data_IF_446346394927
#
_entry.id   IF_446346394927
#
_cell.length_a   1.000
_cell.length_b   1.000
_cell.length_c   1.000
_cell.angle_alpha   90.00
_cell.angle_beta   90.00
_cell.angle_gamma   90.00
#
_symmetry.space_group_name_H-M   'P 1'
#
loop_
_entity.id
_entity.type
_entity.pdbx_description
1 polymer ?
#
# COMPACT_ATOMS: atom_id res chain seq x y z
N UNK A 1 -2.70 44.67 -21.38
CA UNK A 1 -2.39 43.60 -20.54
C UNK A 1 -1.28 42.98 -20.34
N UNK A 2 -0.42 43.30 -19.26
CA UNK A 2 0.80 42.20 -18.98
C UNK A 2 0.60 41.44 -18.44
N UNK A 3 1.41 40.10 -19.55
CA UNK A 3 1.68 38.74 -18.81
C UNK A 3 2.96 39.11 -18.13
N UNK A 4 2.32 38.78 -16.44
CA UNK A 4 3.59 38.66 -15.31
C UNK A 4 3.93 37.29 -15.77
N UNK A 5 5.37 36.96 -16.04
CA UNK A 5 5.85 35.81 -16.20
C UNK A 5 5.75 35.41 -15.30
N UNK A 6 5.44 34.28 -14.37
CA UNK A 6 5.20 33.81 -13.12
C UNK A 6 6.76 33.45 -13.02
N UNK A 7 7.38 33.73 -12.36
CA UNK A 7 8.64 32.76 -11.90
C UNK A 7 9.11 31.44 -12.28
N UNK A 8 10.23 30.74 -12.77
CA UNK A 8 10.51 29.11 -12.63
C UNK A 8 9.96 29.02 -11.15
N UNK A 9 9.02 27.33 -10.94
CA UNK A 9 8.85 27.27 -9.95
C UNK A 9 10.34 26.39 -9.05
N UNK A 10 10.75 26.66 -8.02
CA UNK A 10 12.13 26.48 -7.34
C UNK A 10 12.31 24.91 -7.60
N UNK A 11 13.09 23.91 -8.31
CA UNK A 11 13.51 22.60 -8.50
C UNK A 11 14.70 22.02 -7.66
N UNK A 12 14.73 22.04 -6.62
CA UNK A 12 15.54 21.49 -5.00
C UNK A 12 16.22 20.78 -5.75
N UNK A 13 16.10 19.49 -6.08
CA UNK A 13 16.10 17.88 -6.76
C UNK A 13 17.39 18.04 -8.08
N UNK A 14 17.34 19.43 -8.79
CA UNK A 14 17.54 19.62 -10.30
C UNK A 14 19.43 18.43 -10.31
N UNK A 15 19.22 17.33 -10.88
CA UNK A 15 20.43 16.59 -11.20
C UNK A 15 20.09 15.36 -10.05
N UNK A 16 19.50 15.22 -9.02
CA UNK A 16 19.08 14.19 -8.51
C UNK A 16 18.68 12.73 -8.83
N UNK A 17 19.01 12.20 -8.89
CA UNK A 17 18.51 10.60 -9.32
C UNK A 17 18.21 9.51 -8.04
N UNK A 18 16.86 9.30 -8.46
CA UNK A 18 15.70 8.85 -7.68
C UNK A 18 15.09 7.49 -8.25
N UNK A 19 15.33 6.37 -7.52
CA UNK A 19 14.66 5.18 -7.79
C UNK A 19 13.53 5.10 -7.17
N UNK A 20 12.39 4.70 -7.31
CA UNK A 20 11.08 4.90 -6.29
C UNK A 20 10.77 3.27 -6.47
N UNK A 21 10.44 2.80 -5.51
CA UNK A 21 10.04 1.28 -5.58
C UNK A 21 8.75 0.96 -5.52
N UNK A 22 8.36 1.69 -5.09
CA UNK A 22 6.02 1.41 -5.23
C UNK A 22 5.82 2.50 -6.74
N UNK A 23 5.67 1.45 -7.43
CA UNK A 23 4.94 2.21 -8.84
C UNK A 23 3.40 1.21 -8.83
N UNK A 24 2.32 2.00 -8.48
CA UNK A 24 0.96 1.21 -9.08
C UNK A 24 0.99 1.61 -10.92
N UNK A 25 0.17 0.77 -11.60
CA UNK A 25 -0.14 0.90 -12.65
C UNK A 25 -0.59 2.30 -13.16
N UNK A 26 -0.88 3.18 -12.87
CA UNK A 26 -0.91 4.74 -12.88
C UNK A 26 0.55 5.53 -12.84
N UNK A 27 1.37 5.43 -12.13
CA UNK A 27 2.58 5.39 -11.69
C UNK A 27 2.61 6.25 -10.51
N UNK A 28 3.89 6.30 -9.88
CA UNK A 28 3.48 6.79 -8.24
C UNK A 28 2.53 8.19 -8.24
N UNK A 29 2.32 8.43 -6.78
CA UNK A 29 2.10 10.31 -6.94
C UNK A 29 3.52 10.54 -6.16
N UNK A 30 4.34 9.56 -5.78
CA UNK A 30 5.76 10.32 -4.90
C UNK A 30 6.65 10.31 -6.31
N UNK A 31 6.37 9.65 -7.53
CA UNK A 31 7.34 10.08 -8.62
C UNK A 31 6.52 11.56 -9.28
N UNK A 32 5.71 11.45 -9.64
CA UNK A 32 5.24 12.57 -10.15
C UNK A 32 5.41 13.98 -9.27
N UNK A 33 5.44 13.92 -7.87
CA UNK A 33 5.75 14.69 -6.83
C UNK A 33 7.07 15.34 -7.02
N UNK A 34 8.09 13.95 -6.82
CA UNK A 34 9.30 14.05 -7.21
C UNK A 34 10.02 14.59 -8.86
N UNK A 35 9.77 14.45 -9.41
CA UNK A 35 9.65 15.14 -11.43
C UNK A 35 8.98 16.50 -10.93
N UNK A 36 8.39 17.18 -10.48
CA UNK A 36 7.73 18.31 -10.06
C UNK A 36 8.80 19.10 -9.14
N UNK A 37 9.93 18.65 -8.57
CA UNK A 37 10.51 19.20 -7.89
C UNK A 37 11.76 19.00 -8.62
N UNK A 38 12.08 18.31 -9.70
CA UNK A 38 13.75 18.94 -10.44
C UNK A 38 14.06 17.15 -10.89
N UNK A 39 13.65 16.31 -9.64
CA UNK A 39 14.17 15.08 -9.89
C UNK A 39 14.28 14.26 -11.06
N UNK A 40 15.08 13.16 -11.65
CA UNK A 40 14.92 12.62 -12.52
C UNK A 40 14.89 11.24 -11.59
N UNK A 41 13.36 10.74 -12.20
CA UNK A 41 12.73 9.58 -11.33
C UNK A 41 13.17 8.43 -12.25
N UNK A 42 13.40 7.12 -11.68
CA UNK A 42 12.90 5.94 -12.05
C UNK A 42 12.27 4.97 -11.35
N UNK A 43 10.78 4.74 -12.28
CA UNK A 43 9.83 3.98 -11.32
C UNK A 43 10.42 2.04 -11.37
N UNK A 44 10.69 1.79 -10.06
CA UNK A 44 11.20 0.64 -10.18
C UNK A 44 10.49 -0.59 -9.14
N UNK A 45 9.54 -0.82 -9.48
CA UNK A 45 8.46 -1.61 -9.11
C UNK A 45 9.66 -2.95 -8.39
N UNK A 46 9.12 -3.08 -7.05
CA UNK A 46 10.03 -4.43 -6.41
C UNK A 46 9.18 -5.85 -6.30
N UNK A 47 8.26 -5.14 -6.46
CA UNK A 47 6.99 -6.75 -6.06
C UNK A 47 5.57 -5.94 -6.53
N UNK A 48 5.31 -7.01 -7.22
CA UNK A 48 3.50 -6.69 -7.88
C UNK A 48 2.70 -7.70 -7.07
N UNK A 49 1.28 -7.36 -7.35
CA UNK A 49 0.30 -7.76 -6.85
C UNK A 49 -0.14 -8.65 -8.11
N UNK A 50 -0.01 -10.13 -7.79
CA UNK A 50 -0.62 -11.45 -8.10
C UNK A 50 -1.82 -11.95 -8.13
N UNK A 51 -2.65 -11.65 -8.82
CA UNK A 51 -4.57 -12.40 -8.56
C UNK A 51 -3.97 -13.96 -8.59
N UNK A 52 -4.97 -14.58 -7.88
CA UNK A 52 -4.98 -15.64 -7.64
C UNK A 52 -6.22 -16.56 -8.17
N UNK A 53 -6.45 -17.79 -8.09
CA UNK A 53 -7.55 -18.43 -8.63
C UNK A 53 -9.01 -17.67 -8.05
N UNK A 54 -9.88 -17.08 -8.45
CA UNK A 54 -10.68 -16.34 -7.73
C UNK A 54 -12.18 -16.80 -7.75
N UNK A 55 -12.03 -18.26 -8.51
CA UNK A 55 -13.27 -19.47 -7.59
C UNK A 55 -14.02 -19.06 -6.27
N UNK A 56 -12.65 -19.32 -5.98
CA UNK A 56 -13.59 -18.98 -4.14
C UNK A 56 -14.20 -17.80 -3.59
N UNK A 57 -13.46 -16.81 -4.40
CA UNK A 57 -13.88 -15.60 -4.18
C UNK A 57 -15.80 -15.01 -4.82
N UNK A 58 -15.74 -15.52 -6.10
CA UNK A 58 -16.95 -15.72 -6.92
C UNK A 58 -17.97 -16.66 -6.39
N UNK A 59 -17.65 -18.14 -5.60
CA UNK A 59 -18.45 -18.72 -4.39
C UNK A 59 -18.93 -17.99 -3.41
N UNK A 60 -17.85 -17.55 -2.93
CA UNK A 60 -18.35 -16.73 -1.69
C UNK A 60 -19.47 -15.70 -1.89
N UNK A 61 -19.19 -14.75 -3.25
CA UNK A 61 -20.25 -13.25 -3.85
C UNK A 61 -21.47 -14.36 -4.19
N UNK A 62 -20.91 -15.33 -4.69
CA UNK A 62 -22.66 -15.99 -5.06
C UNK A 62 -23.54 -15.93 -3.74
N UNK A 63 -23.06 -16.11 -2.45
CA UNK A 63 -23.57 -16.27 -0.92
C UNK A 63 -23.41 -14.72 -0.49
N UNK A 64 -23.18 -13.81 -1.37
CA UNK A 64 -23.03 -12.48 -0.44
C UNK A 64 -23.71 -12.11 1.24
N UNK A 65 -25.44 -12.60 0.50
CA UNK A 65 -26.48 -12.19 1.21
C UNK A 65 -26.56 -12.73 2.41
N UNK A 66 -25.61 -14.15 2.86
CA UNK A 66 -25.41 -14.60 3.90
C UNK A 66 -24.03 -14.38 4.75
N UNK A 67 -23.37 -13.13 4.02
CA UNK A 67 -22.91 -12.60 5.60
C UNK A 67 -23.18 -11.05 5.43
N UNK A 68 -23.03 -10.82 6.92
CA UNK A 68 -23.61 -9.53 7.40
C UNK A 68 -22.74 -8.62 7.61
N UNK A 69 -21.32 -9.03 7.15
CA UNK A 69 -20.14 -7.63 7.02
C UNK A 69 -19.48 -8.57 5.74
N UNK A 70 -18.52 -7.20 5.33
CA UNK A 70 -17.42 -7.29 4.38
C UNK A 70 -16.63 -7.00 5.25
N UNK A 71 -14.97 -7.49 5.32
CA UNK A 71 -13.55 -6.97 5.90
C UNK A 71 -12.54 -6.45 4.94
N UNK A 72 -12.63 -5.44 4.81
CA UNK A 72 -11.69 -4.62 3.92
C UNK A 72 -10.69 -3.59 4.41
N UNK A 73 -9.21 -4.48 4.62
CA UNK A 73 -8.21 -4.42 5.02
C UNK A 73 -7.37 -3.57 4.22
N UNK A 74 -7.18 -3.58 3.02
CA UNK A 74 -6.14 -3.06 1.78
C UNK A 74 -6.92 -2.26 0.45
N UNK A 75 -6.67 -1.69 0.07
CA UNK A 75 -7.11 -1.44 -1.76
C UNK A 75 -7.26 -2.45 -2.37
N UNK A 76 -5.72 -3.41 -2.47
CA UNK A 76 -6.32 -4.42 -3.25
C UNK A 76 -7.38 -5.57 -3.17
N UNK A 77 -7.88 -5.63 -1.60
CA UNK A 77 -8.92 -6.71 -1.54
C UNK A 77 -10.19 -6.14 -2.43
N UNK A 78 -10.63 -4.39 -2.02
CA UNK A 78 -11.44 -4.08 -2.57
C UNK A 78 -11.25 -3.79 -4.14
N UNK A 79 -10.76 -3.76 -4.67
CA UNK A 79 -10.08 -4.21 -6.29
C UNK A 79 -10.39 -5.43 -7.03
N UNK A 80 -10.08 -6.12 -5.95
CA UNK A 80 -10.57 -7.71 -6.29
C UNK A 80 -11.95 -8.06 -6.36
N UNK A 81 -12.09 -7.58 -4.91
CA UNK A 81 -13.75 -8.12 -4.80
C UNK A 81 -14.78 -7.27 -5.60
N UNK A 82 -14.37 -5.61 -5.74
CA UNK A 82 -15.44 -5.07 -6.78
C UNK A 82 -15.34 -5.90 -8.37
N UNK A 83 -14.29 -6.30 -9.11
CA UNK A 83 -14.52 -7.17 -10.01
C UNK A 83 -15.31 -7.91 -9.91
N UNK A 84 -15.66 -9.13 -8.80
CA UNK A 84 -15.78 -9.97 -8.77
C UNK A 84 -17.72 -9.74 -8.12
N UNK A 85 -17.68 -9.05 -8.02
CA UNK A 85 -18.71 -7.88 -7.54
C UNK A 85 -19.86 -7.62 -8.43
N UNK A 86 -18.85 -7.09 -9.92
CA UNK A 86 -19.42 -6.57 -10.92
C UNK A 86 -19.81 -7.96 -11.85
N UNK A 87 -18.73 -8.26 -12.11
CA UNK A 87 -19.19 -9.57 -12.87
C UNK A 87 -20.01 -10.44 -12.59
N UNK A 88 -20.43 -10.57 -11.47
CA UNK A 88 -21.76 -11.68 -10.78
C UNK A 88 -22.93 -10.68 -10.66
N UNK A 89 -23.07 -9.29 -11.05
CA UNK A 89 -24.24 -8.56 -10.61
C UNK A 89 -24.39 -8.31 -9.53
N UNK A 90 -23.68 -8.74 -8.57
CA UNK A 90 -23.93 -8.46 -6.82
C UNK A 90 -23.92 -7.33 -6.26
N UNK A 91 -24.17 -5.70 -6.96
CA UNK A 91 -24.08 -5.02 -6.42
C UNK A 91 -25.23 -4.25 -5.48
N UNK A 92 -26.42 -4.85 -5.86
CA UNK A 92 -27.55 -4.93 -4.90
C UNK A 92 -27.61 -5.60 -3.57
N UNK A 93 -26.37 -6.81 -3.64
CA UNK A 93 -26.05 -7.64 -2.51
C UNK A 93 -25.32 -6.85 -1.43
N UNK A 94 -24.08 -6.17 -2.51
CA UNK A 94 -23.26 -5.84 -1.68
C UNK A 94 -23.32 -4.37 -0.82
N UNK A 95 -24.52 -3.31 -1.63
CA UNK A 95 -25.08 -2.41 -1.13
C UNK A 95 -25.58 -2.48 0.80
N UNK A 96 -25.87 -4.25 0.90
CA UNK A 96 -27.23 -4.21 1.50
C UNK A 96 -25.86 -4.69 3.09
N UNK A 97 -24.43 -5.14 3.06
CA UNK A 97 -23.88 -5.39 3.33
C UNK A 97 -22.80 -4.23 4.32
N UNK A 98 -23.13 -4.52 5.89
CA UNK A 98 -21.86 -3.58 6.02
C UNK A 98 -20.57 -3.78 6.29
N UNK A 99 -19.50 -2.61 6.40
CA UNK A 99 -18.17 -2.89 5.93
C UNK A 99 -17.68 -2.56 6.99
N UNK A 100 -16.39 -3.15 7.32
CA UNK A 100 -15.67 -2.79 8.35
C UNK A 100 -14.08 -2.67 7.54
N UNK A 101 -13.64 -1.33 7.58
CA UNK A 101 -12.41 -1.08 6.83
C UNK A 101 -11.67 0.06 7.70
N UNK A 102 -10.45 -1.19 7.26
CA UNK A 102 -9.14 -0.39 7.74
C UNK A 102 -8.52 0.70 6.90
N UNK A 103 -7.62 1.72 7.15
CA UNK A 103 -7.10 2.78 6.73
C UNK A 103 -8.01 3.40 5.63
N UNK A 104 -7.63 4.98 5.48
CA UNK A 104 -8.54 5.91 4.57
C UNK A 104 -8.21 6.05 3.30
N UNK A 105 -7.14 4.80 2.57
CA UNK A 105 -6.84 4.53 1.43
C UNK A 105 -7.92 3.58 1.23
N UNK A 106 -8.04 2.50 1.82
CA UNK A 106 -9.04 1.45 1.59
C UNK A 106 -10.24 1.61 1.54
N UNK A 107 -10.66 2.75 2.50
CA UNK A 107 -12.21 3.71 2.86
C UNK A 107 -12.39 4.18 1.29
N UNK A 108 -11.41 5.31 0.58
CA UNK A 108 -11.58 5.56 0.00
C UNK A 108 -11.98 5.30 -1.49
N UNK A 109 -11.39 3.94 -1.72
CA UNK A 109 -11.15 2.84 -2.63
C UNK A 109 -12.57 2.02 -2.58
N UNK A 110 -13.20 1.82 -1.60
CA UNK A 110 -14.54 1.37 -1.46
C UNK A 110 -15.58 2.14 -1.73
N UNK A 111 -15.38 3.49 -1.60
CA UNK A 111 -16.31 4.53 -1.73
C UNK A 111 -15.98 4.34 -3.41
N UNK A 112 -15.13 5.09 -4.51
CA UNK A 112 -15.06 4.68 -5.48
C UNK A 112 -15.74 3.23 -6.55
N UNK A 113 -15.83 2.13 -5.77
CA UNK A 113 -16.66 1.43 -6.07
C UNK A 113 -18.07 1.70 -5.80
N UNK A 114 -18.64 2.62 -5.58
CA UNK A 114 -20.14 2.79 -4.89
C UNK A 114 -20.68 2.23 -3.61
N UNK A 115 -19.48 1.81 -2.71
CA UNK A 115 -19.86 0.72 -1.57
C UNK A 115 -19.53 2.46 -0.94
N UNK A 116 -20.72 2.44 -0.31
CA UNK A 116 -21.11 3.82 0.79
C UNK A 116 -20.67 3.62 2.18
N UNK A 117 -19.79 4.29 2.36
CA UNK A 117 -19.36 5.31 4.04
C UNK A 117 -19.02 3.55 5.08
N UNK A 118 -17.78 3.39 5.21
CA UNK A 118 -17.54 2.38 5.94
C UNK A 118 -18.74 2.25 7.47
N UNK A 119 -19.18 1.18 7.84
CA UNK A 119 -20.39 1.18 9.47
C UNK A 119 -19.18 1.57 9.94
N UNK A 120 -17.84 0.73 9.71
CA UNK A 120 -16.23 1.02 11.16
C UNK A 120 -15.65 1.48 10.59
N UNK A 121 -14.65 2.22 11.17
CA UNK A 121 -13.36 2.70 10.41
C UNK A 121 -12.70 3.32 11.61
N UNK A 122 -11.91 2.81 12.06
CA UNK A 122 -11.32 3.68 13.48
C UNK A 122 -10.17 4.30 12.84
N UNK A 123 -10.23 5.47 13.53
CA UNK A 123 -8.80 6.73 13.20
C UNK A 123 -7.43 6.06 13.49
N UNK A 124 -7.01 5.53 14.28
CA UNK A 124 -6.14 4.37 14.02
C UNK A 124 -6.02 3.42 13.37
N UNK A 125 -5.62 3.88 11.71
CA UNK A 125 -5.75 2.48 10.88
C UNK A 125 -4.59 1.12 10.82
N UNK A 126 -5.23 0.83 12.07
CA UNK A 126 -4.82 -0.84 12.26
C UNK A 126 -5.38 -1.39 13.27
N UNK A 127 -5.27 -2.91 12.80
CA UNK A 127 -6.07 -4.09 13.30
C UNK A 127 -6.21 -4.01 14.87
N UNK A 128 -5.53 -3.21 15.50
CA UNK A 128 -5.98 -3.26 16.98
C UNK A 128 -7.45 -2.64 17.03
N UNK A 129 -7.22 -1.05 16.52
CA UNK A 129 -8.23 -0.23 16.68
C UNK A 129 -9.78 -0.72 15.74
N UNK A 130 -9.41 -1.21 15.25
CA UNK A 130 -10.99 -2.25 14.93
C UNK A 130 -11.38 -3.12 15.60
N UNK A 131 -10.32 -3.75 16.20
CA UNK A 131 -10.95 -4.84 16.95
C UNK A 131 -11.97 -3.88 18.33
N UNK A 132 -11.23 -3.01 18.87
CA UNK A 132 -11.60 -2.34 20.07
C UNK A 132 -12.84 -1.73 19.57
N UNK A 133 -13.08 -1.05 18.18
CA UNK A 133 -14.80 -0.80 17.49
C UNK A 133 -15.26 -2.23 17.63
N UNK A 134 -14.77 -3.12 16.77
CA UNK A 134 -16.05 -3.84 16.87
C UNK A 134 -16.51 -4.69 18.28
N UNK A 135 -15.13 -4.92 18.85
CA UNK A 135 -15.80 -5.22 20.16
C UNK A 135 -16.78 -4.49 21.11
N UNK A 136 -16.92 -3.52 20.76
CA UNK A 136 -17.97 -2.52 21.21
C UNK A 136 -19.50 -2.51 21.28
N UNK A 137 -19.85 -3.43 19.56
CA UNK A 137 -20.63 -3.62 19.11
C UNK A 137 -21.92 -4.68 19.42
N UNK A 138 -22.95 -4.31 19.44
CA UNK A 138 -23.65 -5.79 20.31
C UNK A 138 -23.64 -7.00 18.95
N UNK A 139 -23.65 -6.94 17.82
CA UNK A 139 -23.79 -7.66 16.37
C UNK A 139 -22.72 -8.19 15.73
N UNK A 140 -21.54 -8.41 16.66
CA UNK A 140 -20.44 -9.06 16.15
C UNK A 140 -21.11 -10.61 16.69
N UNK A 141 -20.90 -11.08 17.61
CA UNK A 141 -21.06 -12.30 18.18
C UNK A 141 -22.21 -13.21 17.60
N UNK A 142 -21.38 -14.36 16.48
CA UNK A 142 -22.18 -14.99 15.78
C UNK A 142 -22.93 -14.22 14.07
N UNK A 143 -22.20 -13.37 13.95
CA UNK A 143 -21.95 -12.77 12.74
C UNK A 143 -21.82 -13.04 11.72
N UNK A 144 -21.85 -13.74 10.58
CA UNK A 144 -21.11 -13.78 9.18
C UNK A 144 -20.12 -12.96 8.60
N UNK A 145 -18.77 -13.37 8.62
CA UNK A 145 -18.25 -12.02 7.45
C UNK A 145 -17.52 -12.56 6.64
N UNK A 146 -17.48 -11.65 5.39
CA UNK A 146 -16.66 -12.26 4.50
C UNK A 146 -15.02 -11.72 4.36
N UNK A 147 -13.97 -12.22 4.31
CA UNK A 147 -12.71 -11.30 4.62
C UNK A 147 -11.71 -11.53 3.15
N UNK A 148 -12.04 -10.92 2.00
CA UNK A 148 -11.13 -11.15 1.17
C UNK A 148 -9.80 -10.17 1.48
N UNK A 149 -8.75 -11.56 0.87
CA UNK A 149 -7.20 -11.10 1.69
C UNK A 149 -6.06 -11.82 0.76
N UNK A 150 -5.10 -11.68 1.44
CA UNK A 150 -3.58 -11.50 0.54
C UNK A 150 -3.48 -13.36 0.85
N UNK A 151 -3.23 -14.13 -0.09
CA UNK A 151 -2.55 -15.73 0.42
C UNK A 151 -1.77 -15.54 1.76
N UNK A 152 -1.10 -14.69 2.25
CA UNK A 152 0.02 -15.13 3.28
C UNK A 152 -0.15 -14.26 4.28
N UNK A 153 -2.06 -13.61 4.97
CA UNK A 153 -2.66 -12.51 5.64
C UNK A 153 -2.40 -13.37 6.60
N UNK A 154 -1.66 -12.98 8.18
CA UNK A 154 -1.17 -13.49 8.92
C UNK A 154 -2.25 -12.37 9.75
N UNK A 155 -3.33 -11.80 9.29
CA UNK A 155 -4.16 -10.88 9.85
C UNK A 155 -4.67 -11.35 11.49
N UNK A 156 -4.50 -10.07 12.62
CA UNK A 156 -4.39 -10.42 13.92
C UNK A 156 -6.09 -10.15 13.48
N UNK A 157 -6.86 -9.42 12.57
CA UNK A 157 -8.12 -8.95 12.82
C UNK A 157 -9.04 -10.10 12.57
N UNK A 158 -9.02 -10.84 11.65
CA UNK A 158 -10.05 -12.01 11.51
C UNK A 158 -9.91 -13.22 13.23
N UNK A 159 -8.53 -13.42 13.67
CA UNK A 159 -8.41 -14.09 14.67
C UNK A 159 -9.25 -13.85 15.76
N UNK A 160 -8.78 -12.16 15.87
CA UNK A 160 -9.34 -11.14 17.28
C UNK A 160 -11.42 -11.18 16.74
N UNK A 161 -11.55 -10.97 15.75
CA UNK A 161 -12.92 -11.28 15.67
C UNK A 161 -14.02 -12.38 16.18
N UNK A 162 -13.05 -13.89 15.22
CA UNK A 162 -13.35 -14.52 16.14
C UNK A 162 -12.97 -14.91 17.64
N UNK A 163 -12.41 -14.36 17.68
CA UNK A 163 -12.35 -14.50 19.46
C UNK A 163 -13.38 -13.89 20.41
N UNK A 164 -14.04 -12.81 19.35
CA UNK A 164 -14.98 -12.19 19.33
C UNK A 164 -16.68 -12.79 19.36
N UNK A 165 -16.54 -13.70 19.31
CA UNK A 165 -17.70 -14.67 18.46
C UNK A 165 -18.05 -14.62 16.95
N UNK A 166 -17.36 -13.69 15.61
CA UNK A 166 -17.74 -13.82 14.67
C UNK A 166 -17.33 -14.89 13.68
N UNK A 167 -18.03 -15.19 12.98
CA UNK A 167 -17.58 -16.41 11.95
C UNK A 167 -17.15 -15.73 10.50
N UNK A 168 -15.63 -15.63 10.64
CA UNK A 168 -14.82 -15.07 9.53
C UNK A 168 -13.92 -15.71 8.59
N UNK A 169 -14.77 -15.99 6.87
CA UNK A 169 -14.47 -16.64 6.15
C UNK A 169 -13.48 -15.68 5.25
N UNK A 170 -12.22 -16.18 5.65
CA UNK A 170 -10.99 -15.43 4.97
C UNK A 170 -10.90 -16.06 3.40
N UNK A 171 -11.10 -15.26 2.32
CA UNK A 171 -10.83 -16.17 0.95
C UNK A 171 -9.73 -15.50 0.13
N UNK A 172 -8.20 -15.98 0.32
CA UNK A 172 -7.28 -15.73 -0.51
C UNK A 172 -8.16 -14.94 -1.73
N UNK A 173 -7.78 -13.73 -2.22
CA UNK A 173 -7.69 -13.46 -4.08
C UNK A 173 -6.19 -12.96 -4.38
N UNK A 174 -5.53 -12.46 -3.60
CA UNK A 174 -3.94 -12.11 -4.43
C UNK A 174 -2.99 -12.59 -3.18
N UNK A 175 -1.52 -12.30 -3.89
CA UNK A 175 -0.23 -12.44 -3.75
C UNK A 175 0.53 -11.35 -4.02
N UNK A 176 1.78 -10.97 -2.98
CA UNK A 176 2.53 -10.12 -3.36
C UNK A 176 3.50 -11.15 -3.54
N UNK A 177 4.44 -10.81 -5.23
CA UNK A 177 5.31 -11.70 -5.72
C UNK A 177 6.01 -10.75 -5.94
N UNK A 178 7.53 -10.83 -6.08
CA UNK A 178 8.59 -10.37 -6.95
C UNK A 178 8.19 -9.70 -7.84
N UNK A 179 8.80 -8.41 -8.83
CA UNK A 179 8.86 -7.99 -9.71
C UNK A 179 9.98 -8.03 -10.40
N UNK A 180 10.45 -9.09 -11.00
CA UNK A 180 11.35 -9.64 -11.68
C UNK A 180 12.25 -8.60 -13.07
N UNK A 181 10.99 -7.64 -13.21
CA UNK A 181 11.76 -6.41 -14.66
C UNK A 181 11.91 -5.01 -13.73
N UNK A 182 11.31 -4.65 -12.56
CA UNK A 182 11.88 -3.78 -11.74
C UNK A 182 12.84 -3.96 -10.82
N UNK A 183 12.48 -5.58 -10.34
CA UNK A 183 14.33 -5.43 -9.99
C UNK A 183 15.40 -5.95 -10.61
N UNK A 184 15.18 -6.19 -11.88
CA UNK A 184 16.18 -6.39 -12.75
C UNK A 184 16.74 -4.54 -13.37
N UNK A 185 15.97 -3.92 -13.05
CA UNK A 185 16.37 -2.95 -13.63
C UNK A 185 16.54 -1.72 -12.49
N UNK A 186 16.02 -2.09 -11.21
CA UNK A 186 16.88 -1.34 -10.06
C UNK A 186 18.66 -1.84 -10.14
N UNK A 187 18.73 -3.21 -10.01
CA UNK A 187 19.76 -4.11 -10.25
C UNK A 187 21.09 -2.81 -11.43
N UNK A 188 20.71 -2.82 -12.38
CA UNK A 188 21.39 -2.38 -13.27
C UNK A 188 21.67 -0.95 -12.80
N UNK A 189 20.52 -0.21 -12.51
CA UNK A 189 21.00 1.45 -12.24
C UNK A 189 22.03 1.68 -10.80
N UNK A 190 21.72 0.83 -10.32
CA UNK A 190 22.56 0.24 -9.05
C UNK A 190 24.35 0.60 -9.46
N UNK A 191 24.37 -0.76 -10.23
CA UNK A 191 25.67 -1.03 -11.09
C UNK A 191 26.53 0.24 -11.95
N UNK A 192 25.74 0.93 -12.23
CA UNK A 192 25.53 2.01 -13.22
C UNK A 192 26.31 3.25 -12.54
N UNK A 193 25.84 3.09 -11.69
CA UNK A 193 25.72 4.39 -10.60
C UNK A 193 25.18 5.93 -11.10
N UNK A 194 23.89 5.10 -11.84
CA UNK A 194 22.81 6.13 -12.38
C UNK A 194 21.74 6.39 -11.11
N UNK A 195 21.86 5.85 -10.06
CA UNK A 195 20.91 6.27 -8.79
C UNK A 195 21.68 6.98 -7.38
N UNK A 196 21.25 8.19 -7.24
CA UNK A 196 21.72 8.19 -5.57
C UNK A 196 20.68 8.12 -4.45
N UNK A 197 19.92 7.63 -4.93
CA UNK A 197 18.70 7.59 -3.62
C UNK A 197 17.79 6.68 -4.10
N UNK A 198 17.02 5.98 -3.19
CA UNK A 198 16.47 4.78 -3.18
C UNK A 198 15.25 5.28 -2.72
N UNK A 199 13.98 5.47 -2.66
CA UNK A 199 12.80 5.09 -1.53
C UNK A 199 12.07 3.94 -1.78
N UNK A 200 11.87 3.73 -0.33
CA UNK A 200 11.21 2.37 0.79
C UNK A 200 10.03 2.82 1.94
N UNK A 201 9.22 2.72 1.32
CA UNK A 201 8.07 2.54 1.98
C UNK A 201 7.31 1.85 3.38
N UNK A 202 8.03 0.74 3.11
CA UNK A 202 7.99 -0.12 4.12
C UNK A 202 9.03 -1.19 4.61
N UNK A 203 8.97 -2.01 6.23
CA UNK A 203 9.98 -2.96 5.75
C UNK A 203 10.06 -4.07 4.82
N UNK A 204 8.63 -4.62 4.25
CA UNK A 204 8.64 -5.39 3.07
C UNK A 204 9.53 -4.92 1.92
N UNK A 205 9.14 -3.42 1.13
CA UNK A 205 10.25 -3.00 0.72
C UNK A 205 11.66 -2.98 0.31
N UNK A 206 11.80 -2.89 1.91
CA UNK A 206 13.25 -3.32 2.23
C UNK A 206 14.02 -4.53 1.82
N UNK A 207 13.23 -5.58 2.55
CA UNK A 207 13.06 -7.12 1.97
C UNK A 207 13.80 -7.19 0.43
N UNK A 208 12.92 -6.26 -0.34
CA UNK A 208 12.37 -7.13 -1.43
C UNK A 208 13.73 -6.25 -2.54
N UNK A 209 14.36 -5.37 -1.58
CA UNK A 209 15.36 -4.40 -2.24
C UNK A 209 16.45 -4.96 -1.84
N UNK A 210 16.66 -6.24 -1.03
CA UNK A 210 17.62 -6.11 -0.58
C UNK A 210 18.06 -7.95 -1.25
N UNK A 211 16.84 -8.07 -1.90
CA UNK A 211 16.60 -9.26 -2.61
C UNK A 211 16.91 -9.34 -4.06
N UNK A 212 16.81 -8.13 -4.61
CA UNK A 212 17.01 -7.59 -5.81
C UNK A 212 18.62 -6.77 -6.47
N UNK A 213 19.58 -7.10 -4.88
CA UNK A 213 20.99 -5.98 -4.57
C UNK A 213 21.81 -7.28 -4.46
N UNK A 214 22.77 -7.59 -5.20
CA UNK A 214 24.31 -8.19 -4.35
C UNK A 214 24.39 -7.62 -3.50
N UNK A 215 24.86 -8.08 -2.26
CA UNK A 215 25.24 -8.00 -0.52
C UNK A 215 26.32 -7.13 -0.52
N UNK A 216 26.97 -6.73 -1.33
CA UNK A 216 27.83 -5.64 -1.89
C UNK A 216 27.41 -4.42 -2.00
N UNK A 217 26.26 -4.07 -2.59
CA UNK A 217 26.03 -3.03 -2.97
C UNK A 217 24.95 -2.40 -1.84
N UNK A 218 24.57 -3.19 -1.03
CA UNK A 218 23.67 -2.31 -0.02
C UNK A 218 23.96 -1.39 0.77
N UNK A 219 25.21 -1.86 0.80
CA UNK A 219 25.99 -0.41 1.99
C UNK A 219 26.63 0.84 1.61
N UNK A 220 26.39 0.93 -0.05
CA UNK A 220 26.86 1.80 -0.59
C UNK A 220 25.54 3.05 -1.45
N UNK A 221 24.34 2.25 -1.17
CA UNK A 221 23.12 2.63 -1.61
C UNK A 221 22.25 4.02 -0.51
N UNK A 222 22.53 5.02 -0.88
CA UNK A 222 21.58 5.80 0.19
C UNK A 222 19.53 5.58 -0.06
N UNK A 223 19.23 5.16 0.89
CA UNK A 223 17.39 5.54 0.90
C UNK A 223 17.00 6.37 1.92
N UNK A 224 15.54 6.46 1.06
CA UNK A 224 14.59 7.88 1.72
C UNK A 224 13.55 6.28 2.41
N UNK A 225 13.50 6.52 3.35
CA UNK A 225 12.21 6.03 4.13
C UNK A 225 11.42 6.45 5.00
N UNK A 226 10.11 5.86 4.85
CA UNK A 226 9.06 6.84 4.53
C UNK A 226 8.48 7.02 6.37
N UNK A 227 9.27 6.35 6.97
CA UNK A 227 9.27 6.54 8.45
C UNK A 227 10.15 5.34 9.30
N UNK A 228 9.92 5.45 10.81
CA UNK A 228 11.38 5.06 11.98
C UNK A 228 11.33 3.30 12.00
N UNK A 229 9.97 2.55 11.50
CA UNK A 229 10.38 0.70 11.18
C UNK A 229 10.57 0.91 10.37
N UNK A 230 10.36 1.60 8.59
CA UNK A 230 10.51 1.52 7.78
C UNK A 230 12.27 1.19 7.80
N UNK A 231 12.76 2.56 8.59
CA UNK A 231 14.41 3.16 8.47
C UNK A 231 14.96 1.97 9.46
N UNK A 232 14.73 1.54 10.07
CA UNK A 232 15.58 0.58 11.30
C UNK A 232 15.61 -0.48 10.53
N UNK A 233 14.33 -1.64 9.86
CA UNK A 233 14.34 -2.26 8.67
C UNK A 233 15.31 -2.42 7.68
N UNK A 234 16.10 -0.82 7.40
CA UNK A 234 16.92 -0.50 5.93
C UNK A 234 18.27 -0.67 7.03
N UNK A 235 18.59 -0.12 8.22
CA UNK A 235 19.63 0.15 8.97
C UNK A 235 19.98 -1.66 9.61
N UNK A 236 19.32 -2.29 9.91
CA UNK A 236 19.21 -3.92 10.01
C UNK A 236 20.13 -4.21 8.64
N UNK A 237 19.18 -4.22 7.46
CA UNK A 237 19.84 -4.70 6.05
C UNK A 237 20.93 -4.64 5.78
N UNK A 238 21.38 -3.64 6.30
CA UNK A 238 22.98 -2.94 6.17
C UNK A 238 22.73 -1.17 5.13
N UNK A 239 21.26 -0.93 4.86
CA UNK A 239 21.57 0.08 4.04
C UNK A 239 21.82 1.75 4.83
N UNK A 240 22.64 2.26 4.14
CA UNK A 240 22.64 3.91 4.78
C UNK A 240 21.55 4.69 4.29
N UNK A 241 20.48 5.32 5.62
CA UNK A 241 19.66 5.62 5.63
C UNK A 241 19.99 6.85 5.49
N UNK A 242 19.88 7.99 4.43
CA UNK A 242 19.68 9.56 4.40
C UNK A 242 18.08 9.63 4.69
N UNK A 243 17.27 9.22 4.54
CA UNK A 243 15.93 10.31 5.11
C UNK A 243 15.40 9.49 5.60
N UNK A 244 14.62 9.77 7.21
CA UNK A 244 13.81 9.28 7.55
C UNK A 244 12.39 10.14 7.59
N UNK A 245 11.47 10.29 7.14
CA UNK A 245 10.62 11.08 7.45
C UNK A 245 9.88 11.07 8.72
N UNK A 246 9.59 11.78 9.08
CA UNK A 246 8.62 11.77 10.88
C UNK A 246 7.30 12.47 10.65
N UNK A 247 6.89 12.59 9.56
CA UNK A 247 5.44 12.47 8.92
C UNK A 247 5.03 11.22 7.88
N UNK A 248 4.59 10.17 8.45
CA UNK A 248 4.08 9.27 7.77
C UNK A 248 3.18 9.58 6.79
N UNK A 249 3.39 10.77 5.80
CA UNK A 249 2.46 11.44 4.66
C UNK A 249 3.77 11.17 3.40
N UNK A 250 2.60 11.37 2.33
CA UNK A 250 3.71 11.51 0.89
C UNK A 250 4.45 12.64 0.70
N UNK A 251 3.28 14.06 1.58
CA UNK A 251 3.80 15.26 1.19
C UNK A 251 5.10 15.80 2.23
N UNK A 252 5.49 15.06 3.06
CA UNK A 252 5.81 15.02 4.58
C UNK A 252 7.54 14.11 4.04
N UNK A 253 7.15 13.24 3.19
CA UNK A 253 8.34 12.39 2.77
C UNK A 253 8.73 13.24 1.73
N UNK A 254 7.89 13.75 0.59
CA UNK A 254 8.62 14.69 -0.30
C UNK A 254 9.25 15.62 0.23
N UNK A 255 9.49 16.62 1.43
CA UNK A 255 9.41 17.46 1.94
C UNK A 255 10.96 16.99 2.56
N UNK A 256 11.10 16.14 2.89
CA UNK A 256 11.80 15.29 4.10
C UNK A 256 13.02 15.16 2.90
N UNK A 257 12.39 14.66 1.86
CA UNK A 257 13.64 14.18 0.66
C UNK A 257 14.09 15.57 -0.04
N UNK A 258 13.59 16.63 -0.08
CA UNK A 258 13.92 17.72 -0.88
C UNK A 258 15.29 18.24 0.42
N UNK A 259 14.88 18.60 1.95
CA UNK A 259 15.91 19.26 2.56
C UNK A 259 17.12 18.33 2.89
N UNK A 260 16.64 16.98 2.13
CA UNK A 260 18.21 16.07 2.41
C UNK A 260 19.28 15.79 1.34
N UNK A 261 18.27 16.12 0.19
CA UNK A 261 18.57 15.99 -1.72
C UNK A 261 19.25 17.41 -2.13
N UNK A 262 18.18 18.45 -1.67
CA UNK A 262 18.06 20.11 -2.70
C UNK A 262 19.58 20.43 -2.59
N UNK A 263 19.69 21.12 -3.66
CA UNK A 263 20.43 22.38 -3.15
C UNK A 263 20.07 23.97 -2.38
#
# INVERSE_FOLDING_TARGET
>A
MIMVARAPEPRPLEGVRIAVTRAGERGSPLAQALRAKGATVYEVPLTRIETLDLTPLHDAVRRLVEFDWVLLTSVNAVEHLARVVTDRGAEAAMATRRLAVVGTATAAAAEQCGWRTPTVQPENAQAVGMLDAMASRSDIEGARMLYPCAAAARDVLPDGLRALGALVEGVPAYRTAPDADGQARVRELVKSGEIDLVTVAAPSAVDALLDALPAEHAGRLPVACIGPVTARAAKVAGFPVKVESGAATMEGWVISIVKACGK
#
